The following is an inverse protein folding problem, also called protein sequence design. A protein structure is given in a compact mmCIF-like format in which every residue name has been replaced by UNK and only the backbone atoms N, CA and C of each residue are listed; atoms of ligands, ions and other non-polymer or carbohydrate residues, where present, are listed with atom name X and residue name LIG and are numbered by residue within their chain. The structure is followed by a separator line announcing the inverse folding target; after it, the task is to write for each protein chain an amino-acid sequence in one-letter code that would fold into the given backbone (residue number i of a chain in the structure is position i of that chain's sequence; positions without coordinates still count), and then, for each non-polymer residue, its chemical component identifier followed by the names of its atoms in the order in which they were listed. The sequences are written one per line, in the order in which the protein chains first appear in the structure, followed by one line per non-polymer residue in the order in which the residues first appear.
data_IF_531277797668
#
_entry.id   IF_531277797668
#
_cell.length_a   1.000
_cell.length_b   1.000
_cell.length_c   1.000
_cell.angle_alpha   90.00
_cell.angle_beta   90.00
_cell.angle_gamma   90.00
#
_symmetry.space_group_name_H-M   'P 1'
#
loop_
_entity.id
_entity.type
_entity.pdbx_description
1 polymer ?
#
# COMPACT_ATOMS: atom_id res chain seq x y z
N UNK A 1 -4.13 -16.69 -9.06
CA UNK A 1 -5.67 -16.02 -9.27
C UNK A 1 -5.44 -14.54 -7.89
N UNK A 2 -6.22 -13.51 -8.51
CA UNK A 2 -6.60 -12.80 -7.45
C UNK A 2 -7.76 -12.92 -6.67
N UNK A 3 -7.57 -12.71 -5.55
CA UNK A 3 -8.73 -13.26 -4.40
C UNK A 3 -9.75 -12.11 -3.83
N UNK A 4 -8.91 -10.47 -4.03
CA UNK A 4 -10.07 -9.37 -3.88
C UNK A 4 -10.25 -8.58 -4.72
N UNK A 5 -11.31 -7.89 -4.80
CA UNK A 5 -11.37 -6.73 -5.78
C UNK A 5 -11.74 -5.68 -5.05
N UNK A 6 -11.14 -4.46 -6.09
CA UNK A 6 -11.50 -3.27 -5.64
C UNK A 6 -12.52 -2.75 -5.83
N UNK A 7 -13.68 -2.33 -4.72
CA UNK A 7 -14.50 -1.47 -4.75
C UNK A 7 -15.07 -0.74 -5.52
N UNK A 8 -16.27 -0.32 -6.29
CA UNK A 8 -16.11 0.94 -7.18
C UNK A 8 -15.39 2.65 -6.90
N UNK A 9 -15.54 3.10 -5.34
CA UNK A 9 -14.84 3.81 -4.88
C UNK A 9 -13.38 3.74 -5.06
N UNK A 10 -12.83 2.80 -4.60
CA UNK A 10 -11.66 2.16 -4.57
C UNK A 10 -10.78 2.21 -5.84
N UNK A 11 -11.92 1.68 -6.89
CA UNK A 11 -11.17 1.74 -8.20
C UNK A 11 -11.39 3.32 -9.00
N UNK A 12 -12.14 4.17 -8.58
CA UNK A 12 -12.25 5.20 -9.36
C UNK A 12 -10.94 6.08 -8.68
N UNK A 13 -11.17 6.08 -7.15
CA UNK A 13 -9.71 6.62 -6.97
C UNK A 13 -8.59 6.07 -6.88
N UNK A 14 -8.14 4.79 -7.25
CA UNK A 14 -6.92 4.62 -7.90
C UNK A 14 -6.51 5.11 -9.58
N UNK A 15 -7.83 4.86 -10.19
CA UNK A 15 -7.66 5.37 -11.34
C UNK A 15 -7.43 6.68 -11.45
N UNK A 16 -7.84 7.98 -10.37
CA UNK A 16 -7.40 9.30 -10.81
C UNK A 16 -6.15 9.13 -9.84
N UNK A 17 -5.57 8.54 -8.65
CA UNK A 17 -3.97 8.66 -8.06
C UNK A 17 -3.47 8.39 -9.61
N UNK A 18 -3.48 7.31 -10.35
CA UNK A 18 -2.62 6.33 -11.23
C UNK A 18 -2.22 7.84 -12.75
N UNK A 19 -3.12 8.63 -12.45
CA UNK A 19 -3.42 10.10 -13.53
C UNK A 19 -1.82 10.76 -13.39
N UNK A 20 -1.80 11.27 -11.94
CA UNK A 20 -0.71 12.12 -11.46
C UNK A 20 -0.22 11.69 -10.05
N UNK A 21 -0.48 10.77 -9.72
CA UNK A 21 0.69 10.34 -8.29
C UNK A 21 -0.28 11.43 -7.21
N UNK A 22 -1.08 12.49 -7.16
CA UNK A 22 -1.60 13.46 -5.90
C UNK A 22 -2.48 11.97 -5.08
N UNK A 23 -1.74 12.48 -3.75
CA UNK A 23 -2.72 11.31 -2.71
C UNK A 23 -4.13 12.18 -2.15
N UNK A 24 -4.19 13.12 -2.84
CA UNK A 24 -5.48 13.70 -2.53
C UNK A 24 -6.66 13.39 -2.87
N UNK A 25 -6.74 12.20 -4.07
CA UNK A 25 -7.40 11.44 -4.73
C UNK A 25 -7.42 10.19 -3.82
N UNK A 26 -6.72 10.33 -2.58
CA UNK A 26 -6.96 8.62 -2.00
C UNK A 26 -7.69 9.38 -0.39
N UNK A 27 -7.85 10.53 -0.46
CA UNK A 27 -8.54 11.53 0.86
C UNK A 27 -9.80 10.37 1.10
N UNK A 28 -10.11 10.51 2.40
CA UNK A 28 -11.01 9.52 3.29
C UNK A 28 -10.90 7.88 3.00
N UNK A 29 -10.28 8.00 2.08
CA UNK A 29 -10.03 5.90 2.36
C UNK A 29 -9.66 5.29 3.48
N UNK A 30 -10.32 4.49 3.79
CA UNK A 30 -10.00 3.66 4.68
C UNK A 30 -8.22 3.01 4.99
N UNK A 31 -7.63 2.71 5.67
CA UNK A 31 -6.15 1.99 5.55
C UNK A 31 -6.18 0.56 4.62
N UNK A 32 -6.99 0.14 4.83
CA UNK A 32 -7.18 -1.47 4.33
C UNK A 32 -7.49 -1.10 2.86
N UNK A 33 -8.08 -0.19 2.03
CA UNK A 33 -8.19 0.56 0.67
C UNK A 33 -7.12 1.06 0.21
N UNK A 34 -6.38 1.60 0.89
CA UNK A 34 -4.59 2.29 0.40
C UNK A 34 -3.61 0.68 0.40
N UNK A 35 -4.13 -0.42 1.52
CA UNK A 35 -3.33 -1.17 1.21
C UNK A 35 -4.13 -2.05 0.27
N UNK A 36 -4.79 -2.19 -0.56
CA UNK A 36 -5.69 -2.67 -1.45
C UNK A 36 -4.94 -2.12 -2.63
N UNK A 37 -5.05 -0.81 -2.68
CA UNK A 37 -3.96 0.33 -3.80
C UNK A 37 -3.04 -0.61 -4.44
N UNK A 38 -2.29 -0.77 -3.26
CA UNK A 38 -0.78 -0.66 -3.30
C UNK A 38 -0.30 -2.28 -3.70
N UNK A 39 -1.29 -3.23 -2.91
CA UNK A 39 -1.09 -4.11 -3.87
C UNK A 39 -1.77 -4.41 -4.99
N UNK A 40 -2.73 -3.89 -5.48
CA UNK A 40 -2.98 -4.02 -6.87
C UNK A 40 -1.99 -3.28 -7.34
N UNK A 41 -1.11 -2.33 -6.93
CA UNK A 41 -0.26 -1.53 -8.34
C UNK A 41 0.80 -2.77 -8.31
N UNK A 42 1.31 -3.01 -7.14
CA UNK A 42 2.11 -4.39 -7.36
C UNK A 42 2.06 -5.49 -8.61
N UNK A 43 0.95 -5.89 -8.37
CA UNK A 43 0.22 -6.84 -9.51
C UNK A 43 0.31 -6.23 -10.96
N UNK A 44 -0.31 -5.05 -11.27
CA UNK A 44 -0.06 -4.38 -12.42
C UNK A 44 1.43 -4.30 -12.49
N UNK A 45 2.38 -4.50 -12.01
CA UNK A 45 3.58 -3.64 -12.02
C UNK A 45 4.11 -2.32 -12.01
N UNK A 46 3.39 -1.42 -11.90
CA UNK A 46 3.59 -0.30 -11.87
C UNK A 46 4.18 0.52 -10.90
N UNK A 47 5.29 -0.25 -10.81
CA UNK A 47 6.56 0.58 -9.43
C UNK A 47 6.18 1.60 -9.23
N UNK A 48 6.15 2.96 -10.44
CA UNK A 48 5.70 4.22 -9.73
C UNK A 48 4.90 4.55 -8.39
N UNK A 49 3.58 3.80 -9.32
CA UNK A 49 1.94 3.72 -8.43
C UNK A 49 2.49 3.17 -7.13
N UNK A 50 3.59 2.39 -6.94
CA UNK A 50 3.40 1.68 -5.80
C UNK A 50 4.09 1.87 -4.94
N UNK A 51 5.26 2.90 -5.65
CA UNK A 51 6.57 3.49 -4.74
C UNK A 51 5.56 5.34 -3.85
N UNK A 52 4.28 5.61 -4.97
CA UNK A 52 4.03 6.81 -4.20
C UNK A 52 2.78 6.82 -3.52
N UNK A 53 2.33 5.22 -2.95
CA UNK A 53 1.79 4.61 -2.16
C UNK A 53 2.39 5.05 -0.47
N UNK A 54 4.11 3.93 -0.77
CA UNK A 54 4.43 4.19 0.13
C UNK A 54 4.14 5.68 1.19
N UNK A 55 4.90 5.90 2.74
CA UNK A 55 4.42 7.10 3.68
C UNK A 55 5.46 7.78 2.19
N UNK A 56 5.21 9.24 3.03
CA UNK A 56 5.80 10.13 2.43
C UNK A 56 6.67 11.14 4.07
N UNK A 57 5.61 11.14 4.95
CA UNK A 57 5.78 11.20 6.16
C UNK A 57 7.59 11.21 6.59
N UNK A 58 8.22 12.61 7.26
CA UNK A 58 9.58 12.69 7.30
C UNK A 58 9.80 11.37 8.72
N UNK A 59 10.74 10.78 8.87
CA UNK A 59 11.26 9.96 9.43
C UNK A 59 10.61 8.31 9.33
N UNK A 60 9.53 8.64 8.52
CA UNK A 60 9.54 6.71 8.05
C UNK A 60 9.95 6.00 6.49
N UNK A 61 10.36 7.19 5.24
CA UNK A 61 10.97 6.94 4.35
C UNK A 61 12.32 6.26 4.43
N UNK A 62 12.19 4.66 4.27
CA UNK A 62 13.35 4.17 4.10
C UNK A 62 13.96 4.15 2.54
N UNK A 63 13.98 4.41 1.67
CA UNK A 63 14.61 4.48 0.37
C UNK A 63 13.67 5.53 -0.68
N UNK A 64 14.87 5.71 -1.80
CA UNK A 64 14.10 6.99 -2.95
C UNK A 64 13.26 6.25 -3.91
N UNK A 65 12.56 6.99 -4.66
CA UNK A 65 11.90 6.19 -5.97
C UNK A 65 12.87 6.15 -6.90
N UNK A 66 13.83 6.33 -7.05
CA UNK A 66 15.19 5.77 -8.39
C UNK A 66 15.42 4.45 -7.55
N UNK A 67 16.13 4.66 -6.11
CA UNK A 67 16.44 3.27 -5.58
C UNK A 67 15.23 2.24 -5.81
N UNK A 68 14.00 2.26 -5.71
CA UNK A 68 12.87 1.64 -5.78
C UNK A 68 12.75 1.21 -7.07
N UNK A 69 13.06 2.28 -7.87
CA UNK A 69 12.60 1.70 -8.99
C UNK A 69 14.01 0.44 -10.38
N UNK A 70 15.44 0.85 -9.38
CA UNK A 70 16.08 0.13 -9.49
C UNK A 70 16.16 -0.97 -9.00
N UNK A 71 14.77 -1.72 -7.97
CA UNK A 71 14.98 -2.83 -7.38
C UNK A 71 15.20 -4.06 -8.64
N UNK A 72 16.15 -5.00 -9.10
CA UNK A 72 15.73 -6.08 -10.08
C UNK A 72 14.60 -6.88 -9.90
N UNK A 73 14.17 -7.13 -11.12
CA UNK A 73 12.06 -8.41 -11.12
C UNK A 73 12.94 -9.40 -9.96
N UNK A 74 14.63 -10.46 -9.81
CA UNK A 74 14.76 -11.29 -9.06
C UNK A 74 14.87 -10.55 -7.67
N UNK A 75 14.93 -9.76 -6.56
CA UNK A 75 14.98 -9.42 -5.73
C UNK A 75 13.45 -8.45 -5.37
N UNK A 76 12.39 -8.69 -6.27
CA UNK A 76 11.01 -8.45 -6.02
C UNK A 76 10.32 -10.01 -5.53
N UNK A 77 9.69 -9.14 -4.88
CA UNK A 77 8.87 -10.53 -4.85
C UNK A 77 7.91 -11.23 -6.32
N UNK A 78 8.00 -12.91 -5.91
CA UNK A 78 7.34 -13.78 -7.17
C UNK A 78 6.06 -13.37 -7.08
N UNK A 79 4.97 -13.30 -8.37
CA UNK A 79 3.75 -13.22 -8.15
C UNK A 79 2.90 -14.56 -6.81
N UNK A 80 3.35 -15.18 -6.99
CA UNK A 80 3.06 -16.44 -5.94
C UNK A 80 2.82 -16.27 -4.32
N UNK A 81 4.33 -15.47 -4.41
CA UNK A 81 4.96 -15.04 -3.27
C UNK A 81 3.64 -13.46 -2.40
N UNK A 82 3.44 -13.09 -3.51
CA UNK A 82 2.79 -11.80 -3.14
C UNK A 82 1.24 -11.68 -3.14
N UNK A 83 0.77 -13.03 -4.11
CA UNK A 83 -0.60 -13.28 -3.61
C UNK A 83 -0.56 -14.29 -2.73
N UNK A 84 0.00 -15.12 -2.09
CA UNK A 84 0.48 -16.00 -0.83
C UNK A 84 0.22 -14.53 0.48
N UNK A 85 1.03 -13.39 0.18
CA UNK A 85 1.28 -12.55 1.31
C UNK A 85 -0.07 -11.75 1.25
N UNK A 86 -0.68 -11.27 0.57
CA UNK A 86 -1.86 -10.17 0.14
C UNK A 86 -3.27 -10.79 0.05
N UNK A 87 -3.55 -12.41 -0.23
CA UNK A 87 -5.09 -13.25 -0.61
C UNK A 87 -6.01 -12.52 0.47
N UNK A 88 -5.43 -12.04 1.79
CA UNK A 88 -6.46 -12.21 2.59
C UNK A 88 -6.54 -10.60 3.20
N UNK A 89 -5.72 -9.41 2.22
CA UNK A 89 -5.90 -8.22 2.84
C UNK A 89 -7.04 -7.82 3.12
N UNK A 90 -8.50 -7.86 2.24
CA UNK A 90 -9.58 -7.36 2.40
C UNK A 90 -10.57 -7.90 3.44
N UNK A 91 -9.89 -8.91 4.12
CA UNK A 91 -10.64 -9.38 5.25
C UNK A 91 -9.73 -9.26 7.12
N UNK A 92 -8.67 -8.30 6.72
CA UNK A 92 -7.49 -7.70 7.86
C UNK A 92 -8.64 -7.09 8.65
N UNK A 93 -8.12 -6.57 10.11
CA UNK A 93 -8.82 -5.31 10.66
C UNK A 93 -7.86 -4.47 10.89
N UNK A 94 -7.56 -3.44 10.74
CA UNK A 94 -7.08 -2.36 11.02
C UNK A 94 -7.01 -2.11 12.65
N UNK A 95 -5.84 -1.67 12.81
CA UNK A 95 -5.63 -1.17 14.77
C UNK A 95 -4.73 -0.34 14.93
N UNK A 96 -4.98 0.30 15.34
CA UNK A 96 -4.64 2.37 15.61
C UNK A 96 -3.21 2.17 16.67
N UNK A 97 -2.64 2.38 16.43
CA UNK A 97 -1.39 2.06 17.49
C UNK A 97 -0.63 3.33 18.28
N UNK A 98 -0.93 4.57 17.15
CA UNK A 98 -0.70 5.84 17.82
C UNK A 98 -1.81 6.62 16.97
N UNK A 99 -1.59 8.12 16.96
CA UNK A 99 -2.27 8.94 16.55
C UNK A 99 -2.09 9.09 15.05
N UNK A 100 -0.70 8.68 14.27
CA UNK A 100 -0.60 8.41 12.94
C UNK A 100 0.39 7.26 12.58
N UNK A 101 -0.10 5.99 13.41
CA UNK A 101 0.29 4.54 13.00
C UNK A 101 -0.34 3.75 12.96
N UNK A 102 -0.86 2.54 12.35
CA UNK A 102 -1.57 1.63 12.69
C UNK A 102 -0.85 0.11 11.76
N UNK A 103 -2.13 -0.88 12.16
CA UNK A 103 -1.13 -2.14 10.96
C UNK A 103 -2.25 -2.73 10.80
N UNK A 104 -2.98 -2.86 9.60
CA UNK A 104 -3.52 -4.12 9.14
C UNK A 104 -3.35 -5.25 9.58
N UNK A 105 -3.98 -6.22 10.42
CA UNK A 105 -3.77 -7.80 11.35
C UNK A 105 -4.67 -8.16 10.21
N UNK A 106 -3.87 -9.76 9.87
CA UNK A 106 -4.56 -10.71 9.02
C UNK A 106 -3.65 -12.23 9.95
N UNK A 107 -4.67 -13.12 9.16
CA UNK A 107 -4.12 -14.31 9.36
C UNK A 107 -2.74 -14.98 9.25
N UNK A 108 -2.03 -13.90 8.37
CA UNK A 108 -1.03 -14.78 7.80
C UNK A 108 0.55 -13.88 8.30
N UNK A 109 -0.04 -12.34 7.98
CA UNK A 109 1.13 -11.19 8.54
C UNK A 109 0.34 -9.52 8.76
N UNK A 110 0.99 -8.63 9.00
CA UNK A 110 0.57 -7.30 9.12
C UNK A 110 0.89 -6.72 8.13
N UNK A 111 0.32 -5.58 7.68
CA UNK A 111 0.43 -4.69 6.68
C UNK A 111 0.87 -3.31 7.66
N UNK A 112 1.66 -2.30 7.98
CA UNK A 112 2.20 -1.49 8.47
C UNK A 112 1.05 -0.22 7.91
N UNK A 113 0.86 1.04 8.87
CA UNK A 113 0.04 2.27 7.78
C UNK A 113 0.80 3.44 8.78
N UNK A 114 1.32 4.24 8.15
CA UNK A 114 1.63 5.30 8.74
C UNK A 114 0.62 6.58 8.18
N UNK A 115 0.48 7.51 8.64
CA UNK A 115 -1.00 8.36 8.23
C UNK A 115 0.45 10.02 8.38
N UNK A 116 -0.17 10.63 7.05
CA UNK A 116 1.16 11.63 6.75
C UNK A 116 0.88 12.60 7.37
N UNK A 117 1.06 13.82 7.13
CA UNK A 117 0.78 15.04 7.65
C UNK A 117 -0.64 15.54 7.11
N UNK A 118 -1.69 15.65 5.83
CA UNK A 118 -2.53 15.64 5.50
C UNK A 118 -3.72 14.57 6.09
N UNK A 119 -3.04 13.88 6.89
CA UNK A 119 -4.39 12.79 7.28
C UNK A 119 -4.63 11.95 6.33
N UNK A 120 -4.35 11.76 5.38
CA UNK A 120 -4.08 10.38 4.17
C UNK A 120 -3.45 9.47 4.84
N UNK A 121 -4.15 8.21 4.73
CA UNK A 121 -2.96 6.39 5.41
C UNK A 121 -2.33 6.70 4.08
N UNK A 122 -0.84 6.17 4.07
CA UNK A 122 0.17 5.11 3.22
C UNK A 122 0.74 4.73 4.03
N UNK A 123 1.50 3.44 3.27
CA UNK A 123 2.20 1.99 3.01
C UNK A 123 3.32 2.19 4.01
N UNK A 124 3.65 1.95 5.01
CA UNK A 124 5.19 1.76 5.69
C UNK A 124 6.22 1.27 4.76
N UNK A 125 7.34 1.49 4.56
CA UNK A 125 8.18 0.69 4.02
C UNK A 125 9.00 -0.10 5.13
N UNK A 126 8.99 -0.28 6.71
CA UNK A 126 8.96 -1.78 7.50
C UNK A 126 7.78 -2.39 7.15
N UNK A 127 7.91 -3.87 7.50
CA UNK A 127 6.63 -4.48 7.39
C UNK A 127 6.33 -4.95 8.64
N UNK A 128 5.54 -5.55 9.11
CA UNK A 128 5.07 -5.97 10.74
C UNK A 128 6.24 -7.24 11.10
N UNK A 129 7.18 -7.24 11.90
CA UNK A 129 8.14 -8.30 12.17
C UNK A 129 7.54 -9.53 13.16
#
# INVERSE_FOLDING_TARGET
MKTFELSDIEKEAYHLFQTDLDLKHLDGLEPISIAKLYVQAGFDKKYDVEYALYTDREGYVQWSKEDHEEIPEAHRASEEHYINLFNTIDKGTFILTSEHTGYIKNDLNGFSMVKNEDGIWQVSFMPIQ
#
